data_IF_789428282410
#
_entry.id   IF_789428282410
#
_cell.length_a   1.000
_cell.length_b   1.000
_cell.length_c   1.000
_cell.angle_alpha   90.00
_cell.angle_beta   90.00
_cell.angle_gamma   90.00
#
_symmetry.space_group_name_H-M   'P 1'
#
loop_
_entity.id
_entity.type
_entity.pdbx_description
1 polymer ?
#
# COMPACT_ATOMS: atom_id res chain seq x y z
N UNK A 1 -7.52 -3.16 16.32
CA UNK A 1 -7.63 -1.98 16.12
C UNK A 1 -8.12 -1.56 14.93
N UNK A 2 -8.55 0.37 14.95
CA UNK A 2 -9.15 0.41 13.53
C UNK A 2 -7.54 0.75 12.83
N UNK A 3 -7.57 0.81 11.34
CA UNK A 3 -6.79 1.10 10.63
C UNK A 3 -5.69 2.62 10.70
N UNK A 4 -7.14 3.39 10.51
CA UNK A 4 -6.74 4.44 10.39
C UNK A 4 -6.26 4.86 11.54
N UNK A 5 -6.72 5.03 13.37
CA UNK A 5 -5.88 4.87 14.16
C UNK A 5 -4.83 4.49 14.36
N UNK A 6 -4.63 3.72 14.25
CA UNK A 6 -3.37 3.12 14.28
C UNK A 6 -2.38 3.68 13.38
N UNK A 7 -2.55 3.93 12.23
CA UNK A 7 -1.45 5.00 11.23
C UNK A 7 -1.80 6.39 11.48
N UNK A 8 -2.51 7.21 12.24
CA UNK A 8 -2.66 8.23 12.73
C UNK A 8 -1.83 8.53 13.63
N UNK A 9 -1.92 7.81 14.63
CA UNK A 9 -1.28 7.25 15.83
C UNK A 9 0.45 7.69 16.14
N UNK A 10 0.57 6.60 15.02
CA UNK A 10 2.30 6.14 14.40
C UNK A 10 2.45 7.60 13.62
N UNK A 11 1.80 8.00 12.67
CA UNK A 11 2.93 8.78 12.24
C UNK A 11 2.81 10.46 13.32
N UNK A 12 1.50 10.85 13.74
CA UNK A 12 1.61 12.05 15.06
C UNK A 12 3.19 11.51 15.96
N UNK A 13 3.19 10.76 16.18
CA UNK A 13 4.58 10.60 17.36
C UNK A 13 6.06 10.41 16.46
N UNK A 14 6.08 10.26 14.90
CA UNK A 14 7.33 10.52 14.16
C UNK A 14 7.45 11.49 13.73
N UNK A 15 9.04 11.95 13.80
CA UNK A 15 9.52 12.85 13.09
C UNK A 15 9.15 12.69 11.89
N UNK A 16 9.29 14.28 11.39
CA UNK A 16 8.71 15.08 10.11
C UNK A 16 9.37 14.72 9.04
N UNK A 17 9.13 13.90 8.18
CA UNK A 17 9.59 13.30 6.77
C UNK A 17 10.96 12.31 7.06
N UNK A 18 10.07 11.36 7.55
CA UNK A 18 10.90 10.18 8.16
C UNK A 18 10.61 8.95 7.95
N UNK A 19 8.81 8.88 7.97
CA UNK A 19 8.03 7.90 7.55
C UNK A 19 8.43 7.09 6.68
N UNK A 20 8.67 5.50 6.33
CA UNK A 20 8.38 5.53 4.76
C UNK A 20 7.55 4.05 5.10
N UNK A 21 6.38 3.91 4.32
CA UNK A 21 5.26 2.92 4.13
C UNK A 21 5.59 1.72 2.92
N UNK A 22 5.59 0.78 3.46
CA UNK A 22 5.88 -0.54 2.71
C UNK A 22 4.17 -0.84 2.77
N UNK A 23 3.35 -0.93 1.67
CA UNK A 23 1.86 -1.37 1.47
C UNK A 23 2.28 -2.68 0.49
N UNK A 24 1.70 -3.89 0.65
CA UNK A 24 2.06 -4.86 0.21
C UNK A 24 0.82 -5.96 0.17
N UNK A 25 -0.54 -5.17 0.13
CA UNK A 25 -1.60 -5.28 0.11
C UNK A 25 -2.99 -4.33 -0.56
N UNK A 26 -4.04 -4.42 -0.62
CA UNK A 26 -5.08 -3.87 -1.21
C UNK A 26 -4.86 -2.55 -0.64
N UNK A 27 -4.75 -1.16 -1.26
CA UNK A 27 -4.69 0.09 -1.28
C UNK A 27 -6.27 0.60 -0.08
N UNK A 28 -7.09 -0.20 0.39
CA UNK A 28 -8.75 0.55 1.13
C UNK A 28 -8.23 1.35 2.73
N UNK A 29 -7.05 0.76 3.58
CA UNK A 29 -6.70 1.01 4.42
C UNK A 29 -5.97 2.89 4.41
N UNK A 30 -5.06 2.56 3.26
CA UNK A 30 -3.86 3.89 2.77
C UNK A 30 -5.44 5.24 2.13
N UNK A 31 -6.05 4.14 1.19
CA UNK A 31 -6.54 5.93 0.82
C UNK A 31 -8.05 6.22 2.03
N UNK A 32 -8.76 5.37 3.19
CA UNK A 32 -9.07 5.38 4.61
C UNK A 32 -8.10 6.42 5.06
N UNK A 33 -7.09 6.64 4.94
CA UNK A 33 -5.89 7.48 5.96
C UNK A 33 -6.18 8.96 5.42
N UNK A 34 -5.65 8.82 3.94
CA UNK A 34 -5.87 9.59 3.37
C UNK A 34 -7.19 10.85 3.28
N UNK A 35 -8.11 9.79 3.48
CA UNK A 35 -9.52 10.66 2.98
C UNK A 35 -9.68 10.93 4.71
N UNK A 36 -8.91 10.46 5.82
CA UNK A 36 -9.72 10.49 7.32
C UNK A 36 -9.55 12.41 7.28
N UNK A 37 -10.59 12.69 8.51
CA UNK A 37 -10.14 14.28 8.69
C UNK A 37 -9.37 14.30 9.80
N UNK A 38 -9.31 15.27 10.44
CA UNK A 38 -8.62 15.86 11.92
C UNK A 38 -9.69 14.84 12.77
N UNK A 39 -8.75 14.64 13.71
CA UNK A 39 -9.32 14.02 15.48
C UNK A 39 -8.49 14.55 16.44
N UNK A 40 -8.79 13.61 17.37
CA UNK A 40 -8.46 13.48 18.68
C UNK A 40 -6.59 13.53 19.34
N UNK A 41 -6.41 13.26 17.97
CA UNK A 41 -4.81 12.52 17.67
C UNK A 41 -3.86 13.66 16.88
N UNK A 42 -4.29 14.81 16.52
CA UNK A 42 -4.06 15.59 15.39
C UNK A 42 -4.86 16.24 14.76
N UNK A 43 -4.74 17.61 15.07
CA UNK A 43 -5.25 18.70 14.08
C UNK A 43 -5.03 18.25 13.01
N UNK A 44 -4.23 17.39 12.21
CA UNK A 44 -4.13 17.43 10.67
C UNK A 44 -5.10 16.76 10.03
N UNK A 45 -5.57 16.85 9.31
CA UNK A 45 -6.35 15.42 8.18
C UNK A 45 -5.06 14.71 7.86
N UNK A 46 -5.88 13.32 7.06
CA UNK A 46 -4.35 12.39 7.03
C UNK A 46 -3.88 12.68 6.44
N UNK A 47 -4.27 13.09 4.81
CA UNK A 47 -3.54 14.03 3.66
C UNK A 47 -2.50 14.64 4.03
N UNK A 48 -2.74 15.72 5.23
CA UNK A 48 -1.54 16.83 5.63
C UNK A 48 -0.84 15.69 6.66
N UNK A 49 -0.94 14.79 7.49
CA UNK A 49 0.03 14.10 8.50
C UNK A 49 0.52 13.44 7.81
N UNK A 50 0.05 12.66 6.54
CA UNK A 50 1.61 12.11 5.67
C UNK A 50 2.12 12.64 4.79
N UNK A 51 1.46 13.94 4.49
CA UNK A 51 2.47 15.22 3.97
C UNK A 51 3.84 15.22 4.41
N UNK A 52 3.20 15.56 5.80
CA UNK A 52 4.49 15.94 7.05
C UNK A 52 5.26 14.83 7.32
N UNK A 53 4.51 13.66 7.32
CA UNK A 53 5.29 12.75 8.40
C UNK A 53 6.24 12.02 7.34
N UNK A 54 5.53 11.44 5.89
CA UNK A 54 5.84 10.41 5.35
C UNK A 54 7.05 11.06 4.43
N UNK A 55 7.73 10.29 3.78
CA UNK A 55 8.62 10.80 3.14
C UNK A 55 8.77 9.45 1.09
N UNK A 56 8.58 8.79 1.94
CA UNK A 56 7.99 7.67 0.82
C UNK A 56 6.80 6.37 1.29
N UNK A 57 6.31 5.70 0.19
CA UNK A 57 5.55 4.60 0.05
C UNK A 57 6.19 4.08 -1.11
N UNK A 58 5.91 2.65 -0.74
CA UNK A 58 6.57 1.69 -1.66
C UNK A 58 5.31 0.68 -2.00
N UNK A 59 5.09 0.63 -3.15
CA UNK A 59 3.42 -0.12 -3.40
C UNK A 59 3.90 -1.50 -3.68
N UNK A 60 3.31 -2.80 -3.62
CA UNK A 60 3.80 -3.93 -4.50
C UNK A 60 2.05 -3.69 -5.09
N UNK A 61 2.42 -3.42 -6.31
CA UNK A 61 0.94 -3.92 -7.22
C UNK A 61 1.41 -3.36 -8.51
N UNK A 62 0.14 -3.88 -9.52
CA UNK A 62 0.64 -3.38 -11.40
C UNK A 62 1.37 -4.60 -11.47
N UNK A 63 1.69 -4.46 -13.01
CA UNK A 63 2.61 -4.85 -14.22
C UNK A 63 3.06 -4.06 -15.09
N UNK A 64 4.35 -3.80 -15.03
CA UNK A 64 4.98 -2.27 -15.77
C UNK A 64 5.65 -3.38 -17.31
N UNK A 65 5.16 -2.30 -18.22
CA UNK A 65 4.76 -1.43 -18.45
C UNK A 65 3.34 -0.94 -18.53
N UNK A 66 2.43 -2.56 -18.65
CA UNK A 66 1.33 -2.18 -18.56
C UNK A 66 0.30 -3.67 -18.10
N UNK A 67 -0.24 -3.95 -16.87
CA UNK A 67 -0.91 -4.93 -16.14
C UNK A 67 -1.37 -6.08 -17.56
N UNK A 68 -2.30 -5.30 -18.05
CA UNK A 68 -3.37 -6.23 -19.10
C UNK A 68 -2.81 -6.51 -20.21
N UNK A 69 -1.61 -5.91 -20.53
CA UNK A 69 -0.51 -6.20 -21.47
C UNK A 69 0.37 -7.79 -21.43
N UNK A 70 0.86 -7.47 -19.74
CA UNK A 70 1.67 -8.27 -19.04
C UNK A 70 1.15 -9.64 -17.92
N UNK A 71 -0.50 -9.56 -18.10
CA UNK A 71 -1.03 -10.18 -17.24
C UNK A 71 -2.36 -11.07 -17.81
N UNK A 72 -2.69 -9.80 -18.84
CA UNK A 72 -4.34 -10.06 -19.14
C UNK A 72 -5.37 -9.57 -18.39
N UNK A 73 -5.22 -9.06 -17.27
CA UNK A 73 -6.42 -8.09 -16.54
C UNK A 73 -5.28 -7.34 -15.40
N UNK A 74 -6.05 -6.69 -14.82
CA UNK A 74 -5.41 -6.16 -13.48
C UNK A 74 -4.96 -6.79 -12.73
N UNK A 75 -3.62 -5.97 -11.91
CA UNK A 75 -3.15 -7.08 -10.84
C UNK A 75 -3.86 -6.62 -9.75
N UNK A 76 -3.68 -8.19 -9.21
CA UNK A 76 -4.54 -8.31 -8.02
C UNK A 76 -4.73 -7.64 -6.91
N UNK A 77 -3.71 -6.80 -6.20
CA UNK A 77 -3.44 -5.47 -5.15
C UNK A 77 -4.15 -4.56 -5.98
N UNK A 78 -4.33 -4.32 -7.08
CA UNK A 78 -5.27 -3.27 -7.36
C UNK A 78 -6.50 -3.49 -7.93
N UNK A 79 -7.10 -4.62 -8.64
CA UNK A 79 -8.53 -4.85 -8.89
C UNK A 79 -8.95 -5.68 -7.70
N UNK A 80 -8.46 -5.51 -6.26
CA UNK A 80 -9.18 -6.06 -4.98
C UNK A 80 -9.47 -7.65 -5.07
N UNK A 81 -8.92 -8.62 -5.76
CA UNK A 81 -8.63 -9.86 -6.22
C UNK A 81 -10.10 -10.17 -6.82
N UNK A 82 -10.48 -9.35 -7.83
CA UNK A 82 -11.52 -9.51 -8.36
C UNK A 82 -11.57 -10.78 -8.77
N UNK A 83 -12.72 -11.43 -9.09
CA UNK A 83 -12.64 -13.04 -9.32
C UNK A 83 -11.98 -14.10 -8.48
N UNK A 84 -11.38 -13.40 -7.22
CA UNK A 84 -10.60 -15.05 -6.53
C UNK A 84 -10.91 -14.15 -5.39
N UNK A 85 -11.59 -13.32 -4.75
CA UNK A 85 -11.49 -12.85 -3.34
C UNK A 85 -12.99 -12.43 -2.64
N UNK A 86 -14.37 -12.67 -3.59
CA UNK A 86 -15.48 -12.32 -3.33
C UNK A 86 -15.90 -10.93 -4.00
N UNK A 87 -16.65 -10.49 -3.03
CA UNK A 87 -17.47 -8.87 -4.06
C UNK A 87 -16.22 -7.82 -3.43
N UNK A 88 -16.29 -7.51 -4.59
CA UNK A 88 -14.96 -6.47 -4.52
C UNK A 88 -15.79 -4.94 -3.74
N UNK A 89 -16.90 -4.59 -3.57
CA UNK A 89 -17.63 -3.80 -3.65
C UNK A 89 -16.96 -2.47 -2.42
N UNK A 90 -16.32 -2.79 -1.34
CA UNK A 90 -15.72 -2.31 -0.43
C UNK A 90 -14.26 -1.57 -0.34
N UNK A 91 -13.52 -2.45 -1.73
CA UNK A 91 -12.17 -1.89 -2.15
C UNK A 91 -11.93 -1.28 -3.64
N UNK A 92 -13.14 -1.85 -4.95
CA UNK A 92 -13.31 -1.11 -5.97
C UNK A 92 -13.01 0.30 -5.64
N UNK A 93 -12.13 1.00 -6.72
CA UNK A 93 -11.83 2.23 -7.17
C UNK A 93 -10.45 2.78 -5.94
N UNK A 94 -10.29 1.78 -4.72
CA UNK A 94 -9.60 2.23 -3.91
C UNK A 94 -7.69 2.81 -4.01
N UNK A 95 -7.72 1.83 -4.97
CA UNK A 95 -6.22 2.12 -5.51
C UNK A 95 -6.30 3.30 -6.38
N UNK A 96 -6.73 3.53 -7.28
CA UNK A 96 -6.96 5.25 -7.63
C UNK A 96 -6.97 6.13 -6.89
N UNK A 97 -8.06 6.41 -5.52
CA UNK A 97 -8.49 6.92 -4.69
C UNK A 97 -7.07 7.28 -4.02
N UNK A 98 -6.45 5.98 -3.58
CA UNK A 98 -4.87 6.16 -3.21
C UNK A 98 -4.03 7.10 -3.85
N UNK A 99 -3.65 6.65 -5.05
CA UNK A 99 -2.59 7.32 -5.93
C UNK A 99 -3.20 8.93 -6.38
N UNK A 100 -4.47 8.99 -6.59
CA UNK A 100 -4.70 10.39 -6.74
C UNK A 100 -4.56 11.33 -5.40
N UNK A 101 -4.63 10.52 -4.21
CA UNK A 101 -4.73 11.61 -3.14
C UNK A 101 -3.62 11.40 -2.18
N UNK A 102 -2.22 10.66 -2.92
CA UNK A 102 -1.12 10.75 -2.49
C UNK A 102 -0.47 11.92 -2.51
N UNK A 103 -0.02 12.88 -1.17
CA UNK A 103 0.53 14.23 -1.65
C UNK A 103 2.10 14.42 -2.30
N UNK A 104 2.43 15.48 -3.48
CA UNK A 104 3.00 15.80 -4.21
C UNK A 104 4.93 15.43 -3.75
N UNK A 105 4.58 15.44 -2.32
CA UNK A 105 6.23 15.71 -1.58
C UNK A 105 6.50 14.02 -1.29
N UNK A 106 5.67 13.48 -1.62
CA UNK A 106 5.77 11.82 -0.93
C UNK A 106 6.15 10.95 -2.06
N UNK A 107 7.17 10.32 -1.87
CA UNK A 107 7.79 9.66 -3.17
C UNK A 107 6.82 8.41 -3.21
N UNK A 108 5.85 8.51 -4.45
CA UNK A 108 5.54 6.98 -4.26
C UNK A 108 6.16 6.04 -5.22
N UNK A 109 6.72 4.71 -4.80
CA UNK A 109 7.19 4.22 -5.71
C UNK A 109 6.66 2.48 -5.88
N UNK A 110 6.79 2.13 -7.63
CA UNK A 110 5.68 0.83 -7.34
C UNK A 110 6.86 -0.07 -7.64
N UNK A 111 6.54 -1.64 -6.83
CA UNK A 111 7.22 -2.64 -7.02
C UNK A 111 6.04 -3.85 -7.59
N UNK A 112 6.17 -4.13 -9.03
CA UNK A 112 5.20 -4.72 -10.24
C UNK A 112 5.70 -5.94 -10.12
N UNK A 113 4.68 -6.96 -10.72
CA UNK A 113 4.74 -8.62 -10.50
C UNK A 113 5.88 -8.73 -11.06
N UNK A 114 6.40 -8.17 -12.31
CA UNK A 114 7.88 -8.84 -13.07
C UNK A 114 8.90 -9.09 -11.87
N UNK A 115 9.29 -8.24 -10.72
CA UNK A 115 9.90 -8.18 -9.76
C UNK A 115 9.94 -9.57 -8.90
N UNK A 116 9.29 -9.77 -8.64
CA UNK A 116 8.72 -11.69 -7.92
C UNK A 116 8.53 -12.41 -8.85
N UNK A 117 8.58 -12.16 -10.50
CA UNK A 117 8.65 -13.25 -10.90
C UNK A 117 10.10 -14.35 -11.41
N UNK A 118 11.20 -13.02 -11.11
CA UNK A 118 12.94 -13.52 -11.01
C UNK A 118 13.43 -13.64 -10.06
N UNK A 119 12.85 -13.37 -8.55
CA UNK A 119 13.59 -13.15 -7.46
C UNK A 119 12.83 -13.82 -7.22
N UNK A 120 13.41 -15.35 -7.03
CA UNK A 120 12.85 -16.39 -6.09
C UNK A 120 13.15 -16.42 -4.68
N UNK A 121 12.92 -16.24 -3.75
CA UNK A 121 13.46 -16.25 -2.20
C UNK A 121 12.76 -17.68 -1.43
N UNK A 122 13.50 -18.17 -0.54
CA UNK A 122 13.24 -19.31 0.43
C UNK A 122 13.07 -20.64 -0.27
N UNK A 123 13.87 -21.12 -1.24
CA UNK A 123 14.13 -21.79 -1.92
C UNK A 123 15.14 -22.91 -0.93
N UNK A 124 16.11 -22.01 -0.57
CA UNK A 124 17.31 -22.61 0.45
C UNK A 124 16.55 -23.05 1.88
N UNK A 125 15.40 -22.36 1.83
CA UNK A 125 15.11 -22.93 3.09
C UNK A 125 13.86 -24.42 3.62
N UNK A 126 14.09 -24.74 2.43
CA UNK A 126 13.71 -26.39 2.16
C UNK A 126 14.72 -26.99 2.27
N UNK A 127 15.93 -26.66 2.29
CA UNK A 127 17.34 -27.23 2.60
C UNK A 127 17.73 -26.82 3.67
N UNK A 128 17.61 -26.00 4.14
CA UNK A 128 18.41 -25.45 5.58
C UNK A 128 17.67 -25.77 6.92
N UNK A 129 16.24 -25.70 6.25
CA UNK A 129 15.41 -26.15 7.41
C UNK A 129 15.84 -27.38 8.58
N UNK A 130 16.07 -27.89 9.60
CA UNK A 130 16.35 -28.84 10.23
C UNK A 130 15.20 -28.99 10.20
N UNK A 131 15.45 -30.92 10.15
CA UNK A 131 14.31 -31.91 10.64
C UNK A 131 13.35 -31.57 11.48
N UNK A 132 11.82 -31.56 11.22
CA UNK A 132 11.23 -31.20 12.65
C UNK A 132 11.05 -32.25 13.54
#
# INVERSE_FOLDING_TARGET
>A
PDAVAVYRTALVGAADHSVVISSIGFCTNLAALLASPADATSPLTGKELVAQKVRMIAVMGGAYPSSEKVMGKAEFNFDCGQGMMGSTDECQGTSAAFVDAVPSNVKLVFSGFEVGSIVFSGGALTDCAPEA
#
